data_IF_629235446978
#
_entry.id   IF_629235446978
#
_cell.length_a   1.000
_cell.length_b   1.000
_cell.length_c   1.000
_cell.angle_alpha   90.00
_cell.angle_beta   90.00
_cell.angle_gamma   90.00
#
_symmetry.space_group_name_H-M   'P 1'
#
loop_
_entity.id
_entity.type
_entity.pdbx_description
1 polymer ?
#
# COMPACT_ATOMS: atom_id res chain seq x y z
N UNK A 1 6.66 -3.71 24.46
CA UNK A 1 5.77 -2.80 24.27
C UNK A 1 6.06 -2.18 23.00
N UNK A 2 5.28 -2.03 22.26
CA UNK A 2 5.71 -1.68 20.76
C UNK A 2 5.94 0.18 21.11
N UNK A 3 6.85 0.62 20.54
CA UNK A 3 6.84 2.08 20.72
C UNK A 3 7.09 2.26 19.19
N UNK A 4 6.16 3.59 18.79
CA UNK A 4 6.13 4.78 17.76
C UNK A 4 6.76 6.33 17.75
N UNK A 5 7.17 6.71 17.14
CA UNK A 5 7.23 7.90 17.27
C UNK A 5 5.88 8.47 17.23
N UNK A 6 5.29 9.70 17.26
CA UNK A 6 4.01 10.40 17.18
C UNK A 6 4.09 10.99 15.87
N UNK A 7 5.24 11.07 15.20
CA UNK A 7 4.98 11.86 13.84
C UNK A 7 4.29 10.43 12.64
N UNK A 8 4.91 9.21 13.26
CA UNK A 8 4.53 8.10 12.53
C UNK A 8 3.59 7.66 13.01
N UNK A 9 2.58 7.89 14.16
CA UNK A 9 1.62 7.12 14.86
C UNK A 9 0.23 8.02 14.06
N UNK A 10 0.41 9.60 14.11
CA UNK A 10 -0.51 10.42 13.31
C UNK A 10 -0.50 9.95 12.04
N UNK A 11 0.66 9.48 11.02
CA UNK A 11 0.28 8.51 9.47
C UNK A 11 -0.29 7.23 9.60
N UNK A 12 -0.43 6.47 10.44
CA UNK A 12 -1.28 4.83 10.73
C UNK A 12 -2.44 5.78 11.05
N UNK A 13 -2.72 7.01 12.16
CA UNK A 13 -4.59 6.94 12.70
C UNK A 13 -4.51 7.76 10.84
N UNK A 14 -4.01 8.16 10.33
CA UNK A 14 -4.76 9.12 8.65
C UNK A 14 -5.07 7.71 7.90
N UNK A 15 -4.29 6.78 7.59
CA UNK A 15 -4.41 5.40 6.93
C UNK A 15 -5.60 5.15 7.47
N UNK A 16 -5.47 4.72 8.81
CA UNK A 16 -6.34 3.60 9.00
C UNK A 16 -8.21 4.84 9.00
N UNK A 17 -8.03 6.09 8.94
CA UNK A 17 -9.33 6.65 8.62
C UNK A 17 -9.55 6.93 7.47
N UNK A 18 -8.33 6.95 6.57
CA UNK A 18 -8.70 6.72 5.11
C UNK A 18 -9.73 5.19 4.38
N UNK A 19 -9.10 4.59 5.30
CA UNK A 19 -9.24 2.93 5.01
C UNK A 19 -10.25 2.43 5.55
N UNK A 20 -10.65 3.21 6.73
CA UNK A 20 -12.30 3.37 7.06
C UNK A 20 -13.53 4.29 5.72
N UNK A 21 -12.67 5.03 5.76
CA UNK A 21 -13.75 6.30 4.72
C UNK A 21 -13.81 6.02 3.14
N UNK A 22 -13.09 5.00 2.52
CA UNK A 22 -12.67 4.04 0.85
C UNK A 22 -12.96 3.52 0.95
N UNK A 23 -12.68 2.29 2.31
CA UNK A 23 -12.82 1.02 1.71
C UNK A 23 -14.01 0.40 2.66
N UNK A 24 -14.32 1.23 3.47
CA UNK A 24 -15.24 0.71 4.19
C UNK A 24 -15.46 -0.21 5.36
N UNK A 25 -14.09 -0.39 5.48
CA UNK A 25 -14.04 -1.44 6.60
C UNK A 25 -13.61 -0.75 8.09
N UNK A 26 -13.65 -1.08 9.37
CA UNK A 26 -13.78 0.00 10.36
C UNK A 26 -12.59 -1.33 11.11
N UNK A 27 -11.37 -1.26 11.12
CA UNK A 27 -10.28 -2.37 12.24
C UNK A 27 -10.39 -1.47 13.36
N UNK A 28 -10.23 -2.53 14.26
CA UNK A 28 -10.02 -2.50 15.85
C UNK A 28 -8.84 -2.75 16.56
N UNK A 29 -7.87 -3.51 15.32
CA UNK A 29 -6.84 -4.14 15.88
C UNK A 29 -5.64 -4.27 14.56
N UNK A 30 -4.69 -3.83 14.65
CA UNK A 30 -3.55 -4.24 13.67
C UNK A 30 -2.68 -5.57 14.24
N UNK A 31 -2.49 -6.74 13.43
CA UNK A 31 -1.85 -7.61 13.51
C UNK A 31 -0.62 -7.14 12.70
N UNK A 32 0.68 -7.26 13.40
CA UNK A 32 2.04 -6.97 13.17
C UNK A 32 3.12 -7.96 13.41
N UNK A 33 4.45 -7.81 13.01
CA UNK A 33 5.17 -8.06 12.99
C UNK A 33 6.45 -7.76 13.81
N UNK A 34 6.23 -6.25 13.79
CA UNK A 34 7.01 -5.70 15.04
C UNK A 34 6.71 -4.08 14.19
N UNK A 35 6.97 -2.97 15.28
CA UNK A 35 6.97 -1.68 14.92
C UNK A 35 8.48 -1.09 15.59
N UNK A 36 8.63 -2.06 15.99
CA UNK A 36 10.41 -2.03 17.18
C UNK A 36 10.89 -3.30 17.14
N UNK A 37 12.13 -3.03 17.24
CA UNK A 37 13.10 -3.71 17.52
C UNK A 37 14.50 -3.17 18.17
N UNK A 38 14.81 -4.13 19.05
CA UNK A 38 16.02 -3.59 20.26
C UNK A 38 17.30 -3.77 19.70
N UNK A 39 18.46 -3.09 19.41
CA UNK A 39 19.12 -3.06 18.65
C UNK A 39 19.85 -3.39 17.39
N UNK A 40 18.41 -3.16 16.32
CA UNK A 40 18.74 -2.92 14.65
C UNK A 40 19.47 -1.84 14.53
N UNK A 41 20.55 -1.50 14.27
CA UNK A 41 21.22 -0.05 13.89
C UNK A 41 21.48 -0.37 12.66
N UNK A 42 20.35 -0.89 11.58
CA UNK A 42 19.96 -0.89 10.67
C UNK A 42 18.49 -0.95 9.83
N UNK A 43 17.46 -0.28 10.89
CA UNK A 43 16.79 -0.54 10.62
C UNK A 43 15.73 0.83 11.33
N UNK A 44 14.74 0.87 10.72
CA UNK A 44 13.92 2.36 11.02
C UNK A 44 12.84 1.59 12.18
N UNK A 45 13.00 0.46 12.07
CA UNK A 45 12.06 -0.44 13.64
C UNK A 45 13.01 0.20 14.93
N UNK A 46 14.48 0.24 14.76
CA UNK A 46 14.91 0.58 16.38
C UNK A 46 14.72 2.10 16.95
N UNK A 47 13.85 3.11 15.55
CA UNK A 47 13.56 4.33 15.56
C UNK A 47 12.28 4.39 15.91
N UNK A 48 11.59 3.27 16.12
CA UNK A 48 9.97 3.40 16.19
C UNK A 48 9.58 4.04 15.05
N UNK A 49 9.87 4.27 13.41
CA UNK A 49 9.46 5.06 12.27
C UNK A 49 9.15 3.67 11.24
N UNK A 50 9.03 2.69 11.94
CA UNK A 50 8.91 1.65 11.14
C UNK A 50 7.44 0.58 11.53
N UNK A 51 6.74 0.18 10.46
CA UNK A 51 5.83 -0.98 10.78
C UNK A 51 5.38 -1.83 9.96
N UNK A 52 5.44 -3.19 10.66
CA UNK A 52 5.18 -4.26 9.33
C UNK A 52 3.82 -4.83 9.89
N UNK A 53 3.50 -4.46 8.70
CA UNK A 53 1.43 -4.98 9.07
C UNK A 53 1.11 -6.05 8.43
N UNK A 54 0.77 -6.84 9.14
CA UNK A 54 0.19 -8.37 8.42
C UNK A 54 -1.17 -8.73 8.36
N UNK A 55 -2.23 -8.22 9.26
CA UNK A 55 -3.52 -7.88 9.12
C UNK A 55 -4.39 -6.98 9.55
N UNK A 56 -5.20 -6.38 9.05
CA UNK A 56 -6.54 -5.52 9.80
C UNK A 56 -7.69 -6.70 10.23
N UNK A 57 -8.17 -6.21 11.56
CA UNK A 57 -8.90 -7.40 12.45
C UNK A 57 -10.32 -6.11 12.90
N UNK A 58 -11.13 -6.62 13.03
CA UNK A 58 -12.40 -6.12 13.87
C UNK A 58 -13.21 -7.20 14.83
N UNK A 59 -13.60 -7.05 15.48
CA UNK A 59 -14.10 -8.21 16.88
C UNK A 59 -14.12 -9.72 16.63
N UNK A 60 -12.67 -9.35 16.33
CA UNK A 60 -11.98 -10.83 16.20
C UNK A 60 -11.90 -11.54 15.24
N UNK A 61 -12.59 -10.97 14.06
CA UNK A 61 -11.89 -11.17 12.53
C UNK A 61 -11.42 -10.75 11.63
N UNK A 62 -10.52 -11.47 10.19
CA UNK A 62 -10.24 -10.87 9.58
C UNK A 62 -10.65 -10.09 8.75
N UNK A 63 -10.28 -8.55 8.81
CA UNK A 63 -11.10 -7.29 7.53
C UNK A 63 -9.91 -7.90 6.24
N UNK A 64 -9.01 -7.97 6.36
CA UNK A 64 -8.05 -8.04 5.47
C UNK A 64 -6.61 -8.49 5.93
N UNK A 65 -6.24 -9.38 5.08
CA UNK A 65 -4.84 -10.20 5.26
C UNK A 65 -3.47 -9.69 4.18
N UNK A 66 -2.81 -8.67 4.75
CA UNK A 66 -1.74 -8.75 3.89
C UNK A 66 -0.49 -9.81 3.92
N UNK A 67 -1.04 -11.26 4.16
CA UNK A 67 0.28 -12.57 4.86
C UNK A 67 -0.25 -12.80 3.27
N UNK A 68 0.19 -12.34 2.08
CA UNK A 68 0.28 -13.07 0.46
C UNK A 68 0.47 -14.22 0.85
N UNK A 69 1.70 -14.50 1.29
CA UNK A 69 2.27 -16.50 1.52
C UNK A 69 1.17 -17.08 2.33
N UNK A 70 0.07 -16.73 2.64
CA UNK A 70 -0.80 -17.49 3.27
C UNK A 70 -2.25 -17.97 2.40
N UNK A 71 -2.32 -17.11 1.33
CA UNK A 71 -3.20 -17.29 0.18
C UNK A 71 -2.91 -16.97 -0.95
N UNK A 72 -1.75 -17.02 -1.49
CA UNK A 72 -1.05 -16.64 -3.27
C UNK A 72 -1.51 -18.35 -3.86
N UNK A 73 -2.01 -19.29 -3.11
CA UNK A 73 -2.00 -20.47 -3.68
C UNK A 73 -3.91 -20.62 -3.59
N UNK A 74 -4.81 -19.86 -2.96
CA UNK A 74 -6.53 -20.22 -3.14
C UNK A 74 -6.92 -20.19 -4.27
N UNK A 75 -7.62 -20.66 -4.55
CA UNK A 75 -8.63 -20.74 -5.63
C UNK A 75 -8.72 -19.17 -6.35
N UNK A 76 -8.99 -19.50 -8.19
CA UNK A 76 -8.78 -18.30 -8.44
C UNK A 76 -9.47 -17.25 -7.99
N UNK A 77 -10.87 -17.45 -7.70
CA UNK A 77 -11.79 -16.55 -7.38
C UNK A 77 -11.85 -15.75 -5.76
N UNK A 78 -11.54 -16.86 -4.97
CA UNK A 78 -11.04 -15.71 -3.79
C UNK A 78 -9.68 -15.29 -3.62
N UNK A 79 -8.32 -15.67 -4.91
CA UNK A 79 -7.69 -15.32 -5.28
C UNK A 79 -7.43 -13.92 -5.41
N UNK A 80 -7.94 -13.75 -6.78
CA UNK A 80 -9.00 -12.25 -7.13
C UNK A 80 -9.41 -11.16 -5.94
N UNK A 81 -9.91 -11.88 -5.11
CA UNK A 81 -10.74 -11.26 -4.21
C UNK A 81 -9.59 -10.54 -3.15
N UNK A 82 -8.91 -11.64 -2.59
CA UNK A 82 -7.84 -11.18 -2.23
C UNK A 82 -6.88 -10.17 -2.50
N UNK A 83 -6.45 -10.37 -3.57
CA UNK A 83 -5.54 -9.53 -4.25
C UNK A 83 -6.28 -7.90 -4.52
N UNK A 84 -7.33 -7.67 -4.95
CA UNK A 84 -8.19 -6.60 -4.75
C UNK A 84 -8.30 -5.78 -3.81
N UNK A 85 -8.64 -6.81 -2.61
CA UNK A 85 -8.24 -6.29 -1.33
C UNK A 85 -7.15 -5.57 -0.62
N UNK A 86 -6.00 -6.71 -1.30
CA UNK A 86 -4.95 -6.32 -0.82
C UNK A 86 -4.40 -5.01 -1.39
N UNK A 87 -4.36 -4.98 -2.35
CA UNK A 87 -3.78 -3.48 -3.17
C UNK A 87 -4.63 -2.75 -3.02
N UNK A 88 -6.23 -2.17 -2.88
CA UNK A 88 -6.63 -1.38 -2.37
C UNK A 88 -6.17 -0.61 -0.96
N UNK A 89 -5.73 -1.99 -0.14
CA UNK A 89 -5.34 -1.69 1.30
C UNK A 89 -3.73 -1.12 1.40
N UNK A 90 -3.06 -1.73 0.37
CA UNK A 90 -1.85 -0.99 -0.22
C UNK A 90 -1.72 0.68 -0.76
N UNK A 91 -3.02 0.97 -1.50
CA UNK A 91 -3.01 1.97 -1.96
C UNK A 91 -3.31 3.22 -0.93
N UNK A 92 -3.84 2.76 0.43
CA UNK A 92 -3.94 3.56 1.50
C UNK A 92 -2.75 3.73 1.84
N UNK A 93 -2.11 2.77 2.21
CA UNK A 93 -0.65 3.17 2.56
C UNK A 93 0.31 3.81 1.77
N UNK A 94 0.11 3.80 -0.21
CA UNK A 94 1.15 4.45 -0.27
C UNK A 94 0.13 6.11 -0.41
N UNK A 95 -1.08 6.11 0.25
CA UNK A 95 -1.10 7.55 0.35
C UNK A 95 -0.29 8.03 1.32
N UNK A 96 0.00 7.44 2.44
CA UNK A 96 0.68 7.96 3.32
C UNK A 96 1.86 7.67 3.70
N UNK A 97 2.31 6.81 2.95
CA UNK A 97 3.75 6.70 3.13
C UNK A 97 4.43 6.39 1.79
N UNK A 98 5.73 6.70 1.43
CA UNK A 98 6.78 6.91 0.61
C UNK A 98 7.43 5.64 -0.05
N UNK A 99 7.76 5.36 1.41
CA UNK A 99 8.62 4.03 1.61
C UNK A 99 7.21 2.93 2.02
N UNK A 100 6.93 1.81 1.17
CA UNK A 100 6.25 0.94 1.30
C UNK A 100 6.78 -0.57 0.61
N UNK A 101 6.76 -1.06 1.04
CA UNK A 101 7.48 -2.65 0.66
C UNK A 101 6.20 -3.99 0.95
N UNK A 102 6.19 -4.44 -0.38
CA UNK A 102 4.99 -5.37 -0.52
C UNK A 102 5.24 -6.81 -1.02
N UNK A 103 4.69 -7.95 -0.84
CA UNK A 103 5.26 -8.95 -1.67
C UNK A 103 5.95 -9.44 -2.51
N UNK A 104 5.97 -8.30 -3.61
CA UNK A 104 6.48 -8.49 -4.36
C UNK A 104 8.02 -7.24 -4.60
N UNK A 105 8.46 -7.26 -3.43
CA UNK A 105 9.70 -6.32 -3.04
C UNK A 105 11.11 -7.60 -3.22
N UNK A 106 10.53 -8.39 -2.11
CA UNK A 106 11.54 -9.73 -2.24
C UNK A 106 10.42 -10.55 -1.21
N UNK A 107 11.10 -11.71 -0.93
CA UNK A 107 10.30 -12.78 -0.49
C UNK A 107 10.38 -12.97 1.34
N UNK A 108 11.03 -11.92 1.91
CA UNK A 108 10.70 -11.64 3.34
C UNK A 108 9.97 -10.84 3.45
N UNK A 109 9.41 -9.80 3.00
CA UNK A 109 7.97 -9.34 2.73
C UNK A 109 6.79 -10.28 2.10
N UNK A 110 6.61 -11.50 1.92
CA UNK A 110 5.52 -12.13 1.59
C UNK A 110 4.74 -12.23 2.59
N UNK A 111 4.90 -12.19 3.89
CA UNK A 111 3.87 -12.23 5.44
C UNK A 111 3.54 -11.18 5.58
N UNK A 112 3.89 -9.84 5.25
CA UNK A 112 3.49 -8.24 5.55
C UNK A 112 3.73 -7.00 4.46
N UNK A 113 3.26 -5.67 4.75
CA UNK A 113 3.51 -4.80 3.86
C UNK A 113 4.53 -4.12 4.66
N UNK A 114 5.49 -4.01 4.54
CA UNK A 114 6.46 -3.10 5.39
C UNK A 114 5.90 -1.23 5.14
N UNK A 115 5.76 -0.60 6.23
CA UNK A 115 6.09 0.77 5.57
C UNK A 115 7.16 1.57 6.59
N UNK A 116 7.74 2.39 6.16
CA UNK A 116 8.42 3.54 7.18
C UNK A 116 8.59 5.28 6.61
N UNK A 117 8.83 5.79 7.76
CA UNK A 117 9.28 7.43 6.96
C UNK A 117 10.62 7.53 7.46
N UNK A 118 11.50 7.06 7.80
CA UNK A 118 13.02 7.37 7.86
C UNK A 118 13.84 7.64 6.33
N UNK A 119 13.28 7.31 5.49
CA UNK A 119 14.07 8.06 3.85
C UNK A 119 13.78 9.29 3.55
N UNK A 120 11.97 9.47 3.95
CA UNK A 120 11.77 10.42 2.87
C UNK A 120 10.83 11.67 3.97
N UNK A 121 10.74 11.16 5.42
CA UNK A 121 10.44 12.04 6.56
C UNK A 121 9.24 12.15 6.44
N UNK A 122 8.48 13.26 6.78
CA UNK A 122 7.18 13.98 7.05
C UNK A 122 6.12 13.97 6.02
N UNK A 123 6.90 14.23 5.07
CA UNK A 123 6.36 14.83 3.63
C UNK A 123 5.47 13.75 3.13
N UNK A 124 4.27 13.91 2.47
CA UNK A 124 3.68 13.36 1.58
C UNK A 124 4.25 13.05 0.49
N UNK A 125 3.59 11.14 0.22
CA UNK A 125 4.23 10.71 -0.77
C UNK A 125 3.88 11.42 -2.67
N UNK A 126 4.39 11.18 -3.47
CA UNK A 126 4.12 11.37 -4.91
C UNK A 126 4.76 10.23 -5.41
N UNK A 127 4.44 9.81 -6.86
CA UNK A 127 5.30 8.46 -7.41
C UNK A 127 6.90 9.47 -7.73
N UNK A 128 7.22 8.34 -6.98
CA UNK A 128 9.60 8.45 -7.93
C UNK A 128 9.22 7.51 -8.84
N UNK A 129 9.60 7.85 -10.11
CA UNK A 129 9.14 6.53 -11.60
C UNK A 129 10.52 5.76 -11.34
N UNK A 130 11.37 5.91 -10.23
CA UNK A 130 12.65 5.29 -9.92
C UNK A 130 12.51 4.42 -9.13
N UNK A 131 11.49 4.55 -8.33
CA UNK A 131 11.29 3.64 -7.29
C UNK A 131 10.47 2.25 -7.69
N UNK A 132 11.01 0.56 -7.97
CA UNK A 132 10.79 0.21 -8.17
C UNK A 132 9.47 -0.41 -7.25
N UNK A 133 9.42 -0.20 -6.25
CA UNK A 133 8.14 -1.08 -4.86
C UNK A 133 7.18 -0.14 -5.37
N UNK A 134 7.68 1.62 -5.74
CA UNK A 134 6.23 2.23 -5.61
C UNK A 134 5.52 1.63 -7.34
N UNK A 135 6.45 1.29 -8.20
CA UNK A 135 6.15 1.74 -9.46
C UNK A 135 5.20 0.07 -9.80
N UNK A 136 6.15 -1.22 -9.13
CA UNK A 136 5.41 -2.24 -9.08
C UNK A 136 3.77 -2.58 -8.61
N UNK A 137 4.05 -1.38 -7.27
CA UNK A 137 2.84 -1.55 -6.32
C UNK A 137 1.60 -0.87 -7.45
N UNK A 138 1.75 0.29 -8.01
CA UNK A 138 0.60 0.51 -9.32
C UNK A 138 0.31 0.15 -10.15
N UNK A 139 1.32 -0.47 -10.52
CA UNK A 139 1.14 -1.78 -11.58
C UNK A 139 0.35 -3.00 -11.31
N UNK A 140 0.43 -3.52 -10.15
CA UNK A 140 -0.43 -4.45 -9.28
C UNK A 140 -2.22 -3.63 -8.83
N UNK A 141 -2.19 -2.75 -8.73
CA UNK A 141 -3.24 -1.82 -8.51
C UNK A 141 -3.74 -2.04 -9.95
N UNK A 142 -3.54 -1.24 -10.97
CA UNK A 142 -3.80 -1.66 -12.31
C UNK A 142 -4.60 -2.70 -13.05
N UNK A 143 -3.92 -3.61 -12.10
CA UNK A 143 -4.14 -5.34 -12.68
C UNK A 143 -5.03 -5.58 -12.11
N UNK A 144 -4.67 -5.71 -10.82
CA UNK A 144 -5.68 -6.70 -9.74
C UNK A 144 -6.93 -6.01 -8.73
N UNK A 145 -6.74 -4.38 -8.97
CA UNK A 145 -7.96 -3.80 -9.17
C UNK A 145 -8.89 -2.85 -9.83
N UNK A 146 -8.41 -2.47 -10.87
CA UNK A 146 -8.87 -1.86 -12.40
C UNK A 146 -9.36 -2.64 -13.44
N UNK A 147 -8.50 -4.24 -13.43
CA UNK A 147 -8.76 -5.05 -14.17
C UNK A 147 -8.37 -5.32 -15.40
N UNK A 148 -6.58 -4.41 -15.46
CA UNK A 148 -6.09 -3.59 -16.75
C UNK A 148 -4.77 -4.91 -16.77
N UNK A 149 -5.29 -5.97 -17.67
CA UNK A 149 -4.65 -7.27 -17.44
C UNK A 149 -3.25 -6.77 -18.56
N UNK A 150 -3.13 -5.59 -19.24
CA UNK A 150 -2.55 -5.25 -20.16
C UNK A 150 -1.07 -4.89 -19.50
N UNK A 151 -1.58 -4.27 -18.41
CA UNK A 151 -0.31 -3.83 -17.38
C UNK A 151 0.28 -5.15 -16.83
N UNK A 152 1.44 -5.26 -17.16
CA UNK A 152 2.50 -6.10 -16.81
C UNK A 152 3.53 -5.51 -15.25
N UNK A 153 3.94 -6.21 -14.25
CA UNK A 153 4.54 -5.62 -12.98
C UNK A 153 5.89 -5.82 -13.18
N UNK A 154 6.30 -5.04 -14.24
CA UNK A 154 8.00 -4.56 -14.71
C UNK A 154 8.45 -4.62 -13.21
N UNK A 155 8.19 -3.36 -12.76
CA UNK A 155 8.83 -2.42 -11.83
C UNK A 155 9.47 -0.61 -12.66
N UNK A 156 9.02 -0.90 -14.28
CA UNK A 156 9.31 0.47 -14.81
C UNK A 156 8.31 0.57 -15.06
N UNK A 157 8.18 2.22 -15.13
CA UNK A 157 7.38 3.24 -15.20
C UNK A 157 7.03 3.40 -16.81
N UNK A 158 6.33 1.97 -17.60
CA UNK A 158 6.33 2.46 -18.99
C UNK A 158 5.23 2.94 -19.59
N UNK A 159 5.04 3.17 -21.13
CA UNK A 159 4.05 4.00 -21.83
C UNK A 159 2.41 3.09 -21.30
N UNK A 160 2.62 1.85 -20.85
CA UNK A 160 1.94 0.78 -20.69
C UNK A 160 1.25 1.70 -19.48
N UNK A 161 1.65 1.49 -18.31
CA UNK A 161 1.67 1.87 -17.31
C UNK A 161 0.95 3.68 -17.30
N UNK A 162 1.67 4.32 -17.75
CA UNK A 162 1.44 5.87 -18.04
C UNK A 162 0.11 5.59 -18.30
N UNK A 163 -0.52 5.31 -19.45
CA UNK A 163 -1.68 5.30 -20.18
C UNK A 163 -2.67 4.82 -19.40
N UNK A 164 -2.67 3.49 -18.74
CA UNK A 164 -3.85 3.17 -17.62
C UNK A 164 -3.57 3.72 -16.42
N UNK A 165 -3.23 4.84 -16.16
CA UNK A 165 -2.69 5.17 -14.62
C UNK A 165 -3.47 7.03 -15.32
N UNK A 166 -3.40 7.24 -16.15
CA UNK A 166 -3.92 8.64 -16.23
C UNK A 166 -6.02 8.39 -17.37
N UNK A 167 -5.64 6.81 -17.75
CA UNK A 167 -7.06 7.15 -18.33
C UNK A 167 -8.19 6.40 -16.79
N UNK A 168 -7.53 5.57 -15.70
CA UNK A 168 -8.06 5.50 -14.29
C UNK A 168 -8.32 7.13 -13.75
N UNK A 169 -6.93 8.03 -13.53
CA UNK A 169 -7.64 9.23 -13.09
C UNK A 169 -8.25 10.35 -13.78
N UNK A 170 -8.19 9.93 -15.12
CA UNK A 170 -9.05 10.83 -15.69
C UNK A 170 -11.28 9.92 -15.34
N UNK A 171 -11.17 8.58 -15.43
CA UNK A 171 -12.41 8.09 -14.93
C UNK A 171 -12.52 8.57 -13.18
N UNK A 172 -11.92 8.64 -12.42
CA UNK A 172 -11.88 9.42 -11.33
C UNK A 172 -11.77 10.67 -10.88
N UNK A 173 -12.32 11.71 -12.02
CA UNK A 173 -11.69 13.06 -12.03
C UNK A 173 -10.74 13.64 -11.10
N UNK A 174 -9.31 12.50 -11.51
CA UNK A 174 -8.18 13.40 -10.35
C UNK A 174 -7.79 14.19 -11.45
N UNK A 175 -6.40 14.71 -11.91
CA UNK A 175 -5.81 15.76 -12.32
C UNK A 175 -4.29 14.90 -13.17
N UNK A 176 -4.43 14.99 -14.40
CA UNK A 176 -2.84 15.02 -15.55
C UNK A 176 -2.82 13.54 -15.75
N UNK A 177 -1.64 13.45 -15.44
CA UNK A 177 -0.69 11.95 -15.27
C UNK A 177 -0.44 11.88 -13.88
N UNK A 178 -0.11 10.58 -13.85
CA UNK A 178 0.07 10.05 -12.48
C UNK A 178 1.49 10.82 -11.45
N UNK A 179 2.38 11.01 -12.76
CA UNK A 179 3.69 11.73 -12.36
C UNK A 179 4.02 13.08 -12.47
N UNK A 180 2.79 13.69 -12.67
CA UNK A 180 2.77 15.22 -12.89
C UNK A 180 2.72 15.81 -11.19
N UNK A 181 2.25 15.57 -10.28
CA UNK A 181 1.80 15.77 -9.11
C UNK A 181 1.71 15.15 -7.65
N UNK A 182 1.50 15.36 -6.76
CA UNK A 182 1.09 14.69 -5.63
C UNK A 182 0.14 14.74 -5.83
N UNK A 183 -0.73 15.52 -5.60
CA UNK A 183 -2.58 15.80 -6.10
C UNK A 183 -2.87 14.84 -7.18
N UNK A 184 -2.12 14.32 -8.37
CA UNK A 184 -2.74 13.63 -9.09
C UNK A 184 -2.00 12.06 -8.48
N UNK A 185 -1.19 11.86 -7.75
CA UNK A 185 -0.72 11.05 -6.99
C UNK A 185 -1.63 9.84 -5.92
N UNK A 186 -2.10 10.94 -5.30
CA UNK A 186 -3.20 11.12 -3.97
C UNK A 186 -4.34 11.06 -4.37
N UNK A 187 -5.17 11.39 -5.19
CA UNK A 187 -6.43 11.21 -6.55
C UNK A 187 -5.89 9.64 -7.25
N UNK A 188 -5.32 9.57 -7.23
CA UNK A 188 -5.02 7.72 -7.84
C UNK A 188 -5.46 6.33 -6.68
N UNK A 189 -4.58 6.61 -5.41
CA UNK A 189 -5.09 5.98 -4.37
C UNK A 189 -5.74 5.76 -3.62
N UNK A 190 -6.82 7.42 -3.65
CA UNK A 190 -8.19 7.45 -2.96
C UNK A 190 -9.23 6.86 -4.30
N UNK A 191 -8.62 6.92 -5.94
CA UNK A 191 -9.34 5.98 -6.41
C UNK A 191 -9.60 4.89 -6.74
N UNK A 192 -8.17 3.98 -6.75
CA UNK A 192 -7.90 2.98 -6.19
C UNK A 192 -8.59 1.92 -4.89
N UNK A 193 -8.66 2.33 -4.12
CA UNK A 193 -9.39 2.44 -2.06
C UNK A 193 -10.88 2.05 -2.40
N UNK A 194 -11.44 3.80 -3.82
CA UNK A 194 -12.58 3.11 -3.88
C UNK A 194 -13.37 2.33 -4.57
N UNK A 195 -12.64 1.37 -5.59
CA UNK A 195 -12.99 0.95 -6.35
C UNK A 195 -13.29 -0.47 -6.15
N UNK A 196 -14.24 -1.04 -6.69
CA UNK A 196 -15.01 -2.51 -6.01
C UNK A 196 -14.64 -3.50 -7.07
#
# INVERSE_FOLDING_TARGET
>A
TYYVTRPFGVRLDRWLALHRKHIGQAPDEICSYGAWVRGSSTSWHSSGEAIDIARLRSGGRDLTSLRHDQWRDAPATELRRRLSLYWRTAAGLHHEFADVLTYLFDGAHANHVHVDIGRFGPEQPRLIRRSNAQVQAVQAMCRHVWGRTDVETTGEFDDVTRDATTRILEQAGGPGELADSREAWQAFMVATMRHT
#
